data_IF_372701722606
#
_entry.id   IF_372701722606
#
_cell.length_a   1.000
_cell.length_b   1.000
_cell.length_c   1.000
_cell.angle_alpha   90.00
_cell.angle_beta   90.00
_cell.angle_gamma   90.00
#
_symmetry.space_group_name_H-M   'P 1'
#
loop_
_entity.id
_entity.type
_entity.pdbx_description
1 polymer ?
#
# COMPACT_ATOMS: atom_id res chain seq x y z
N UNK A 1 56.94 4.98 -88.32
CA UNK A 1 54.81 5.15 -88.44
C UNK A 1 54.35 3.74 -87.82
N UNK A 2 53.88 3.49 -86.49
CA UNK A 2 53.30 2.37 -86.09
C UNK A 2 52.13 1.76 -87.11
N UNK A 3 52.24 0.81 -87.42
CA UNK A 3 51.57 -0.36 -88.42
C UNK A 3 49.91 -0.70 -87.69
N UNK A 4 50.71 -0.82 -86.12
CA UNK A 4 49.75 -1.22 -85.42
C UNK A 4 48.46 -0.39 -84.84
N UNK A 5 49.13 1.07 -84.87
CA UNK A 5 47.77 2.25 -84.65
C UNK A 5 46.42 2.14 -85.71
N UNK A 6 46.77 1.74 -86.81
CA UNK A 6 45.91 1.95 -88.11
C UNK A 6 44.28 0.87 -87.53
N UNK A 7 44.81 -0.75 -87.37
CA UNK A 7 43.32 -1.03 -86.82
C UNK A 7 43.14 -0.82 -85.72
N UNK A 8 43.55 -0.43 -84.61
CA UNK A 8 42.56 -0.11 -83.20
C UNK A 8 42.49 1.04 -83.56
N UNK A 9 42.22 2.35 -84.18
CA UNK A 9 41.61 3.60 -85.02
C UNK A 9 40.12 2.85 -85.27
N UNK A 10 40.16 1.88 -86.41
CA UNK A 10 39.40 1.42 -87.02
C UNK A 10 38.30 0.54 -85.48
N UNK A 11 38.78 -0.04 -85.12
CA UNK A 11 37.67 -0.47 -83.82
C UNK A 11 37.48 0.20 -82.81
N UNK A 12 38.01 1.57 -82.42
CA UNK A 12 37.45 2.05 -81.98
C UNK A 12 36.42 3.06 -82.29
N UNK A 13 36.40 3.30 -83.72
CA UNK A 13 35.22 3.97 -84.60
C UNK A 13 34.40 2.74 -84.70
N UNK A 14 34.11 1.79 -84.84
CA UNK A 14 33.31 0.56 -84.70
C UNK A 14 32.12 0.10 -83.63
N UNK A 15 33.57 0.56 -81.86
CA UNK A 15 32.89 0.55 -80.98
C UNK A 15 31.98 1.43 -80.72
N UNK A 16 32.26 3.16 -81.16
CA UNK A 16 31.53 3.97 -80.78
C UNK A 16 30.08 3.92 -81.95
N UNK A 17 30.25 3.07 -82.72
CA UNK A 17 28.93 3.21 -83.51
C UNK A 17 28.06 2.26 -83.20
N UNK A 18 28.16 1.34 -82.67
CA UNK A 18 27.66 0.08 -81.90
C UNK A 18 26.84 0.47 -80.32
N UNK A 19 27.85 1.37 -79.96
CA UNK A 19 27.47 2.20 -78.90
C UNK A 19 26.24 3.51 -79.16
N UNK A 20 26.32 3.77 -80.27
CA UNK A 20 25.17 4.92 -80.27
C UNK A 20 23.56 4.75 -79.68
N UNK A 21 23.35 3.12 -80.45
CA UNK A 21 21.78 2.91 -79.76
C UNK A 21 22.01 2.62 -78.13
N UNK A 22 22.89 2.07 -77.44
CA UNK A 22 23.07 2.50 -75.93
C UNK A 22 23.15 3.56 -75.58
N UNK A 23 23.59 4.63 -75.86
CA UNK A 23 24.02 5.69 -75.43
C UNK A 23 22.47 6.63 -75.46
N UNK A 24 21.17 6.48 -76.29
CA UNK A 24 20.55 6.57 -77.20
C UNK A 24 18.91 6.06 -75.77
N UNK A 25 19.60 4.74 -75.70
CA UNK A 25 18.63 4.26 -74.50
C UNK A 25 19.09 4.39 -73.15
N UNK A 26 20.00 5.06 -73.04
CA UNK A 26 20.27 5.39 -71.36
C UNK A 26 20.11 6.58 -71.05
N UNK A 27 20.40 7.75 -72.03
CA UNK A 27 19.44 9.06 -72.43
C UNK A 27 18.25 9.25 -72.20
N UNK A 28 17.68 7.93 -73.22
CA UNK A 28 15.57 8.44 -73.21
C UNK A 28 15.22 7.55 -72.11
N UNK A 29 15.46 6.65 -71.78
CA UNK A 29 15.26 5.50 -70.64
C UNK A 29 15.60 5.27 -69.63
N UNK A 30 16.79 4.99 -69.19
CA UNK A 30 17.81 5.20 -68.14
C UNK A 30 17.63 6.38 -67.12
N UNK A 31 18.04 7.55 -67.75
CA UNK A 31 18.01 9.02 -67.06
C UNK A 31 16.53 9.11 -66.59
N UNK A 32 15.57 8.58 -67.18
CA UNK A 32 14.00 8.65 -66.60
C UNK A 32 13.96 7.79 -64.92
N UNK A 33 14.57 6.77 -64.89
CA UNK A 33 14.52 6.24 -63.69
C UNK A 33 15.45 6.93 -62.43
N UNK A 34 14.21 6.85 -61.62
CA UNK A 34 15.28 7.37 -60.10
C UNK A 34 16.82 7.14 -60.40
N UNK A 35 18.20 8.01 -59.82
CA UNK A 35 18.96 7.69 -59.88
C UNK A 35 19.81 6.24 -58.75
N UNK A 36 18.73 5.97 -57.83
CA UNK A 36 18.37 5.40 -56.78
C UNK A 36 17.37 4.07 -57.22
N UNK A 37 17.28 3.73 -58.48
CA UNK A 37 16.78 2.54 -58.63
C UNK A 37 17.15 1.15 -59.14
N UNK A 38 17.11 0.46 -58.56
CA UNK A 38 18.00 -1.00 -58.52
C UNK A 38 18.17 -1.78 -60.06
N UNK A 39 16.85 -0.97 -61.00
CA UNK A 39 17.20 -1.32 -62.54
C UNK A 39 17.91 -0.49 -62.98
N UNK A 40 18.37 0.92 -62.76
CA UNK A 40 19.40 1.87 -63.42
C UNK A 40 20.68 1.14 -62.57
N UNK A 41 21.24 0.89 -61.30
CA UNK A 41 22.35 0.40 -60.64
C UNK A 41 22.92 -0.78 -61.31
N UNK A 42 21.72 -1.27 -62.06
CA UNK A 42 22.66 -2.85 -62.24
C UNK A 42 22.78 -2.34 -64.08
N UNK A 43 21.98 -1.80 -64.77
CA UNK A 43 22.60 -0.85 -66.12
C UNK A 43 23.99 -0.50 -66.03
N UNK A 44 23.99 0.58 -65.27
CA UNK A 44 25.02 1.54 -65.19
C UNK A 44 26.54 0.32 -64.68
N UNK A 45 26.07 -0.66 -64.03
CA UNK A 45 27.14 -1.34 -63.39
C UNK A 45 27.72 -2.54 -64.81
N UNK A 46 26.63 -3.12 -65.26
CA UNK A 46 26.63 -3.70 -66.22
C UNK A 46 27.54 -2.74 -67.46
N UNK A 47 26.72 -2.05 -68.30
CA UNK A 47 27.72 -0.85 -69.16
C UNK A 47 28.71 -0.44 -68.87
N UNK A 48 28.74 0.02 -67.63
CA UNK A 48 30.35 0.79 -66.84
C UNK A 48 31.27 0.01 -67.14
N UNK A 49 30.87 -1.40 -66.83
CA UNK A 49 32.09 -2.69 -66.72
C UNK A 49 32.44 -2.86 -68.12
N UNK A 50 31.55 -3.11 -69.16
CA UNK A 50 31.52 -3.53 -70.26
C UNK A 50 32.55 -2.21 -71.05
N UNK A 51 32.72 -0.84 -70.53
CA UNK A 51 33.12 0.45 -70.94
C UNK A 51 34.65 0.23 -70.30
N UNK A 52 34.69 -0.32 -68.94
CA UNK A 52 36.22 -0.09 -68.65
C UNK A 52 37.10 -0.96 -69.34
N UNK A 53 36.32 -2.39 -69.70
CA UNK A 53 37.26 -3.35 -70.05
C UNK A 53 37.51 -2.74 -71.55
N UNK A 54 36.98 -2.58 -72.59
CA UNK A 54 37.07 -2.00 -73.45
C UNK A 54 37.56 -1.07 -73.85
N UNK A 55 37.36 0.01 -72.96
CA UNK A 55 38.04 1.36 -73.17
C UNK A 55 39.57 0.83 -72.79
N UNK A 56 39.97 0.00 -71.50
CA UNK A 56 41.06 -0.60 -71.72
C UNK A 56 42.48 -1.43 -72.51
N UNK A 57 41.54 -2.10 -73.28
CA UNK A 57 41.71 -3.03 -74.69
C UNK A 57 42.15 -2.46 -76.06
N UNK A 58 41.50 -1.20 -76.02
CA UNK A 58 40.96 -0.48 -77.13
C UNK A 58 42.07 1.01 -77.04
N UNK A 59 42.67 1.13 -75.94
CA UNK A 59 43.21 2.13 -75.13
C UNK A 59 42.51 3.37 -75.25
N UNK A 60 41.57 3.24 -75.05
CA UNK A 60 40.18 4.78 -75.03
C UNK A 60 40.32 5.25 -73.66
N UNK A 61 41.21 6.13 -72.82
CA UNK A 61 41.09 6.56 -71.41
C UNK A 61 40.03 6.99 -71.39
N UNK A 62 39.21 7.54 -72.38
CA UNK A 62 37.62 8.95 -71.55
C UNK A 62 36.65 7.17 -71.74
N UNK A 63 36.66 6.27 -72.59
CA UNK A 63 35.17 5.05 -71.87
C UNK A 63 36.01 4.27 -71.22
N UNK A 64 37.53 4.49 -70.90
CA UNK A 64 37.76 3.95 -69.98
C UNK A 64 37.33 4.35 -68.50
N UNK A 65 37.89 5.83 -68.27
CA UNK A 65 37.67 6.38 -67.15
C UNK A 65 35.69 6.68 -67.04
N UNK A 66 34.90 6.66 -68.12
CA UNK A 66 34.04 6.85 -67.98
C UNK A 66 32.99 5.47 -67.19
N UNK A 67 33.55 4.02 -67.57
CA UNK A 67 33.18 2.69 -67.28
C UNK A 67 33.47 2.91 -65.27
N UNK A 68 34.54 3.48 -65.74
CA UNK A 68 35.21 3.31 -64.20
C UNK A 68 34.14 4.34 -63.07
N UNK A 69 34.27 5.30 -63.52
CA UNK A 69 33.43 6.50 -62.92
C UNK A 69 31.30 5.94 -62.57
N UNK A 70 31.59 5.40 -63.49
CA UNK A 70 29.92 4.64 -63.51
C UNK A 70 29.59 3.14 -62.36
N UNK A 71 30.49 2.76 -62.64
CA UNK A 71 30.48 1.29 -61.87
C UNK A 71 31.15 1.90 -60.13
N UNK A 72 31.88 2.82 -59.73
CA UNK A 72 31.83 3.12 -58.65
C UNK A 72 30.86 3.63 -57.72
N UNK A 73 30.44 4.94 -58.45
CA UNK A 73 28.88 5.59 -58.46
C UNK A 73 27.54 4.56 -58.32
N UNK A 74 27.59 3.48 -58.75
CA UNK A 74 26.85 2.14 -58.82
C UNK A 74 26.99 1.43 -57.10
N UNK A 75 28.19 1.40 -56.96
CA UNK A 75 28.39 0.81 -55.70
C UNK A 75 28.78 1.52 -54.60
N UNK A 76 28.83 3.18 -54.75
CA UNK A 76 28.45 3.74 -53.43
C UNK A 76 26.76 4.01 -53.46
N UNK A 77 25.97 3.65 -54.09
CA UNK A 77 24.62 4.28 -54.20
C UNK A 77 24.48 2.92 -53.68
N UNK A 78 24.54 1.35 -54.03
CA UNK A 78 24.20 -0.31 -53.53
C UNK A 78 24.47 0.26 -51.72
N UNK A 79 25.79 0.53 -51.68
CA UNK A 79 26.51 0.50 -50.13
C UNK A 79 25.34 1.71 -49.21
N UNK A 80 25.52 2.76 -49.57
CA UNK A 80 24.12 3.81 -49.39
C UNK A 80 22.82 3.24 -49.14
N UNK A 81 22.38 2.31 -49.80
CA UNK A 81 21.17 2.05 -49.59
C UNK A 81 20.96 0.69 -48.67
N UNK A 82 22.12 -0.19 -48.26
CA UNK A 82 21.78 -1.05 -47.43
C UNK A 82 21.96 -0.40 -46.15
N UNK A 83 23.16 0.97 -46.14
CA UNK A 83 22.77 1.48 -45.26
C UNK A 83 21.76 1.89 -44.35
N UNK A 84 20.80 2.41 -45.37
CA UNK A 84 20.08 3.69 -44.81
C UNK A 84 18.89 1.69 -44.39
N UNK A 85 18.68 0.80 -45.32
CA UNK A 85 18.01 -0.07 -44.89
C UNK A 85 17.94 -1.00 -43.70
N UNK A 86 19.75 -1.38 -43.16
CA UNK A 86 20.15 -1.41 -41.47
C UNK A 86 19.60 -0.64 -40.64
N UNK A 87 19.82 1.08 -41.28
CA UNK A 87 19.16 2.29 -40.26
C UNK A 87 18.27 1.95 -39.85
N UNK A 88 17.08 2.29 -40.93
CA UNK A 88 15.68 1.86 -40.92
C UNK A 88 14.94 1.08 -39.80
N UNK A 89 15.80 -0.47 -39.87
CA UNK A 89 15.97 -1.50 -39.49
C UNK A 89 15.97 -1.68 -37.72
N UNK A 90 17.11 -0.79 -37.51
CA UNK A 90 17.31 -0.95 -36.49
C UNK A 90 16.65 0.33 -35.70
N UNK A 91 16.52 1.31 -36.17
CA UNK A 91 15.55 2.26 -35.42
C UNK A 91 14.18 1.86 -35.38
N UNK A 92 13.48 1.11 -36.07
CA UNK A 92 12.28 -0.08 -35.47
C UNK A 92 12.59 -0.85 -34.86
N UNK A 93 13.44 -1.71 -34.57
CA UNK A 93 13.44 -2.55 -33.35
C UNK A 93 13.72 -1.54 -32.20
N UNK A 94 14.45 -0.57 -32.03
CA UNK A 94 14.80 0.36 -31.11
C UNK A 94 13.68 1.30 -30.38
N UNK A 95 12.82 1.65 -31.53
CA UNK A 95 11.63 1.96 -31.42
C UNK A 95 10.11 1.37 -30.45
N UNK A 96 10.60 -0.11 -31.04
CA UNK A 96 9.44 -1.56 -30.48
C UNK A 96 9.90 -1.86 -28.97
N UNK A 97 11.19 -1.43 -28.87
CA UNK A 97 11.88 -1.66 -27.54
C UNK A 97 11.51 -0.96 -26.68
N UNK A 98 11.96 0.56 -27.03
CA UNK A 98 11.25 1.54 -26.24
C UNK A 98 9.79 1.61 -25.77
N UNK A 99 8.75 1.28 -27.06
CA UNK A 99 7.70 1.14 -26.35
C UNK A 99 7.17 0.19 -25.24
N UNK A 100 7.75 -1.26 -25.91
CA UNK A 100 7.76 -2.07 -24.50
C UNK A 100 8.23 -1.83 -23.64
N UNK A 101 9.43 -1.11 -23.74
CA UNK A 101 9.79 -0.55 -22.26
C UNK A 101 9.14 0.25 -21.11
N UNK A 102 8.47 1.51 -21.97
CA UNK A 102 7.64 2.46 -21.26
C UNK A 102 6.29 1.61 -21.07
N UNK A 103 6.06 0.73 -21.74
CA UNK A 103 4.69 0.28 -20.68
C UNK A 103 4.62 -0.96 -20.27
N UNK A 104 5.94 -1.19 -19.93
CA UNK A 104 6.54 -1.97 -19.07
C UNK A 104 6.51 -0.74 -17.76
N UNK A 105 6.68 -0.17 -17.73
CA UNK A 105 7.55 0.49 -16.27
C UNK A 105 6.04 1.52 -16.10
N UNK A 106 5.00 1.62 -17.22
CA UNK A 106 4.19 2.04 -16.81
C UNK A 106 3.16 1.25 -16.19
N UNK A 107 3.39 -0.11 -16.48
CA UNK A 107 2.48 -1.50 -15.61
C UNK A 107 2.93 -1.47 -14.23
N UNK A 108 4.37 -1.31 -14.50
CA UNK A 108 5.23 -1.66 -13.12
C UNK A 108 4.66 -0.45 -11.87
N UNK A 109 4.44 0.73 -12.71
CA UNK A 109 3.98 2.06 -11.53
C UNK A 109 2.47 2.04 -11.08
N UNK A 110 1.66 1.25 -11.91
CA UNK A 110 0.23 1.04 -11.62
C UNK A 110 -0.13 0.03 -10.34
N UNK A 111 1.16 -1.09 -11.41
CA UNK A 111 0.91 -1.70 -9.89
C UNK A 111 1.55 -1.52 -8.62
N UNK A 112 2.26 -0.70 -8.78
CA UNK A 112 3.17 -0.17 -7.35
C UNK A 112 2.01 0.64 -6.67
N UNK A 113 1.17 1.45 -7.58
CA UNK A 113 0.49 2.92 -6.96
C UNK A 113 -0.90 1.78 -6.12
N UNK A 114 -1.44 0.96 -6.86
CA UNK A 114 -2.81 -0.11 -6.62
C UNK A 114 -2.34 -0.90 -5.31
N UNK A 115 -1.17 -1.37 -5.28
CA UNK A 115 -0.44 -2.42 -3.98
C UNK A 115 -0.62 -1.18 -2.77
N UNK A 116 0.28 0.09 -3.22
CA UNK A 116 0.86 1.24 -1.63
C UNK A 116 -0.66 1.13 -1.35
N UNK A 117 -1.84 1.48 -2.14
CA UNK A 117 -3.13 2.24 -1.61
C UNK A 117 -4.11 1.33 -1.05
N UNK A 118 -3.71 -0.43 -1.43
CA UNK A 118 -3.98 -1.34 -0.63
C UNK A 118 -3.72 -1.43 0.53
N UNK A 119 -1.87 -1.74 0.73
CA UNK A 119 -1.46 -1.69 2.08
C UNK A 119 -1.75 -0.31 2.86
N UNK A 120 -2.15 1.03 2.22
CA UNK A 120 -2.35 1.72 3.42
C UNK A 120 -3.47 1.40 4.06
N UNK A 121 -4.72 1.19 3.23
CA UNK A 121 -6.54 0.88 3.77
C UNK A 121 -5.79 -0.16 4.61
N UNK A 122 -5.48 -1.09 3.97
CA UNK A 122 -5.21 -2.26 5.68
C UNK A 122 -4.63 -1.62 6.71
N UNK A 123 -3.44 -0.74 6.49
CA UNK A 123 -2.98 0.16 7.55
C UNK A 123 -3.93 0.77 8.29
N UNK A 124 -4.92 1.17 7.96
CA UNK A 124 -5.88 2.25 8.21
C UNK A 124 -6.95 1.17 9.20
N UNK A 125 -7.22 0.19 8.43
CA UNK A 125 -8.55 -0.57 8.96
C UNK A 125 -7.81 -1.47 10.37
N UNK A 126 -6.55 -1.85 10.15
CA UNK A 126 -5.85 -2.43 11.25
C UNK A 126 -5.60 -1.36 12.45
N UNK A 127 -5.18 0.19 12.18
CA UNK A 127 -4.93 0.51 13.21
C UNK A 127 -6.59 1.12 14.02
N UNK A 128 -7.85 1.80 13.55
CA UNK A 128 -9.11 1.13 13.33
C UNK A 128 -9.33 0.55 14.76
N UNK A 129 -8.77 -1.22 13.96
CA UNK A 129 -9.56 -2.13 15.01
C UNK A 129 -8.98 -1.68 15.97
N UNK A 130 -7.32 -1.32 15.98
CA UNK A 130 -6.76 -1.64 17.27
C UNK A 130 -7.18 -0.57 18.07
N UNK A 131 -7.60 0.49 17.57
CA UNK A 131 -8.41 1.86 18.56
C UNK A 131 -9.38 1.17 19.31
N UNK A 132 -10.23 0.55 18.01
CA UNK A 132 -11.31 0.16 18.94
C UNK A 132 -11.24 -1.15 20.24
N UNK A 133 -10.27 -2.24 19.58
CA UNK A 133 -9.70 -3.19 20.88
C UNK A 133 -9.37 -2.28 22.32
N UNK A 134 -8.33 -1.21 22.42
CA UNK A 134 -7.80 -0.56 23.11
C UNK A 134 -8.79 0.50 24.00
N UNK A 135 -9.97 1.00 23.11
CA UNK A 135 -10.93 1.34 23.55
C UNK A 135 -11.97 0.22 24.39
N UNK A 136 -12.08 -0.80 24.16
CA UNK A 136 -12.80 -1.74 24.72
C UNK A 136 -12.06 -2.08 26.08
N UNK A 137 -10.71 -2.66 25.84
CA UNK A 137 -9.75 -2.96 26.97
C UNK A 137 -10.01 -1.98 27.88
N UNK A 138 -9.67 -0.65 27.45
CA UNK A 138 -9.65 0.17 28.56
C UNK A 138 -11.02 0.20 29.37
N UNK A 139 -12.33 0.35 28.66
CA UNK A 139 -13.55 0.23 29.17
C UNK A 139 -13.72 -0.89 30.39
N UNK A 140 -13.50 -2.41 30.30
CA UNK A 140 -13.79 -3.02 30.72
C UNK A 140 -12.96 -3.30 31.73
N UNK A 141 -11.26 -2.99 31.58
CA UNK A 141 -10.61 -2.35 32.95
C UNK A 141 -10.92 -1.04 33.98
N UNK A 142 -11.94 -0.11 33.68
CA UNK A 142 -12.78 0.96 33.99
C UNK A 142 -13.80 0.27 35.03
N UNK A 143 -14.36 -0.59 34.18
CA UNK A 143 -15.48 -1.78 34.62
C UNK A 143 -15.37 -2.41 36.09
N UNK A 144 -13.81 -2.83 35.89
CA UNK A 144 -13.57 -3.94 36.55
C UNK A 144 -13.16 -3.02 38.01
N UNK A 145 -12.15 -1.84 37.50
CA UNK A 145 -11.82 -0.92 39.14
C UNK A 145 -13.27 -0.39 39.57
N UNK A 146 -14.12 -0.17 38.88
CA UNK A 146 -15.29 0.59 39.46
C UNK A 146 -15.99 -0.72 40.08
N UNK A 147 -15.93 -1.61 39.78
CA UNK A 147 -16.72 -2.78 40.42
C UNK A 147 -16.01 -3.12 41.98
N UNK A 148 -14.11 -3.20 42.03
CA UNK A 148 -13.41 -3.29 43.21
C UNK A 148 -13.76 -2.62 44.27
N UNK A 149 -14.00 -1.24 43.28
CA UNK A 149 -14.25 0.64 44.28
C UNK A 149 -15.46 0.41 45.07
N UNK A 150 -16.21 -0.44 44.34
CA UNK A 150 -18.02 -0.67 44.42
C UNK A 150 -17.86 -1.01 45.66
N UNK A 151 -17.10 -2.68 45.57
CA UNK A 151 -17.53 -3.49 46.67
C UNK A 151 -16.26 -3.18 47.76
N UNK A 152 -15.33 -2.40 47.92
CA UNK A 152 -14.16 -2.28 48.83
C UNK A 152 -15.34 -1.18 49.66
N UNK A 153 -16.01 -0.03 48.71
CA UNK A 153 -17.02 1.08 49.84
C UNK A 153 -18.37 0.08 50.41
N UNK A 154 -18.78 -0.88 49.99
CA UNK A 154 -19.83 -1.36 50.56
C UNK A 154 -19.27 -2.61 51.80
N UNK A 155 -17.66 -3.08 51.59
CA UNK A 155 -17.20 -3.65 52.79
C UNK A 155 -16.92 -2.44 53.74
N UNK A 156 -16.37 -1.56 53.20
CA UNK A 156 -16.28 -0.48 54.62
C UNK A 156 -17.72 0.25 55.15
N UNK A 157 -18.92 0.62 54.34
CA UNK A 157 -20.09 0.52 55.06
C UNK A 157 -20.24 -0.25 55.69
N UNK A 158 -20.54 -1.90 55.71
CA UNK A 158 -20.97 -3.13 56.14
C UNK A 158 -19.60 -2.89 57.67
N UNK A 159 -18.98 -3.09 57.35
CA UNK A 159 -17.49 -2.31 58.59
C UNK A 159 -18.60 -1.51 59.43
N UNK A 160 -18.45 0.15 59.29
CA UNK A 160 -18.90 0.91 60.02
C UNK A 160 -20.10 0.56 60.51
N UNK A 161 -21.53 0.07 59.78
CA UNK A 161 -22.56 -0.19 60.53
C UNK A 161 -22.65 -1.22 61.39
N UNK A 162 -21.72 -2.68 61.51
CA UNK A 162 -21.10 -3.37 62.42
C UNK A 162 -20.32 -2.98 63.55
N UNK A 163 -19.68 -1.86 63.40
CA UNK A 163 -19.22 -1.07 64.67
C UNK A 163 -20.10 -0.35 65.21
N UNK A 164 -20.85 0.44 64.42
CA UNK A 164 -22.16 1.42 65.31
C UNK A 164 -22.74 0.34 65.55
N UNK A 165 -23.22 -0.78 65.46
CA UNK A 165 -24.25 -1.57 66.12
C UNK A 165 -23.17 -2.38 67.31
N UNK A 166 -22.57 -2.78 67.07
CA UNK A 166 -21.53 -3.10 68.79
C UNK A 166 -21.69 -2.08 69.06
N UNK A 167 -21.57 -0.70 69.23
CA UNK A 167 -21.16 0.58 70.18
C UNK A 167 -22.71 0.69 70.42
N UNK A 168 -24.07 0.87 70.10
CA UNK A 168 -25.39 0.71 70.43
C UNK A 168 -25.36 -0.47 71.37
N UNK A 169 -25.07 -1.82 71.08
CA UNK A 169 -25.22 -2.66 72.24
C UNK A 169 -24.30 -2.70 73.50
N UNK A 170 -23.13 -2.06 73.22
CA UNK A 170 -22.46 -2.22 74.52
C UNK A 170 -23.00 -0.96 75.26
N UNK A 171 -23.40 0.36 74.84
CA UNK A 171 -23.86 1.52 75.05
C UNK A 171 -25.29 1.06 76.13
N UNK A 172 -25.79 -0.11 75.53
CA UNK A 172 -27.81 -0.28 76.31
C UNK A 172 -27.14 -1.29 76.92
N UNK A 173 -25.78 -2.18 77.16
CA UNK A 173 -25.28 -2.81 77.80
C UNK A 173 -25.33 -2.19 79.09
N UNK A 174 -24.61 -0.70 79.09
CA UNK A 174 -24.02 -0.26 79.88
C UNK A 174 -25.00 1.14 80.84
N UNK A 175 -25.73 1.40 79.95
CA UNK A 175 -26.92 1.87 80.94
C UNK A 175 -27.72 1.04 81.50
N UNK A 176 -28.34 -0.33 80.76
CA UNK A 176 -29.24 -1.71 81.90
C UNK A 176 -28.31 -1.50 82.78
N UNK A 177 -26.97 -1.97 83.19
CA UNK A 177 -26.07 -1.77 84.33
C UNK A 177 -26.43 -0.58 85.40
N UNK A 178 -26.00 0.36 84.39
CA UNK A 178 -26.16 1.72 85.03
C UNK A 178 -27.85 1.77 85.65
N UNK A 179 -28.73 1.30 85.51
CA UNK A 179 -30.03 1.62 85.68
C UNK A 179 -30.59 0.32 86.27
N UNK A 180 -30.01 -0.95 86.79
CA UNK A 180 -30.04 -1.82 87.59
C UNK A 180 -30.26 -1.36 88.94
N UNK A 181 -29.62 -0.80 89.97
CA UNK A 181 -29.76 0.05 91.11
C UNK A 181 -31.18 0.38 91.48
N UNK A 182 -31.33 1.32 90.66
CA UNK A 182 -32.44 2.09 90.66
C UNK A 182 -33.91 1.35 90.19
N UNK A 183 -33.62 0.38 89.08
CA UNK A 183 -35.02 -0.94 89.43
C UNK A 183 -34.99 -1.51 90.52
N UNK A 184 -33.86 -2.05 91.07
CA UNK A 184 -33.97 -2.71 92.09
C UNK A 184 -34.57 -1.77 93.50
N UNK A 185 -34.06 -0.57 93.78
CA UNK A 185 -34.94 0.05 94.43
C UNK A 185 -36.34 0.37 94.64
N UNK A 186 -36.19 0.12 93.39
CA UNK A 186 -37.79 0.79 92.86
C UNK A 186 -38.66 -0.72 93.22
N UNK A 187 -38.08 -1.80 93.18
CA UNK A 187 -38.97 -3.59 93.48
C UNK A 187 -38.57 -3.29 94.87
N UNK A 188 -37.71 -3.13 95.61
CA UNK A 188 -37.62 -2.78 96.70
C UNK A 188 -38.71 -1.92 98.00
N UNK A 189 -38.97 -0.77 97.24
CA UNK A 189 -39.78 0.05 97.92
C UNK A 189 -41.22 -0.60 97.59
N UNK A 190 -41.30 -1.40 95.89
CA UNK A 190 -42.91 -1.77 96.01
C UNK A 190 -43.03 -2.60 96.89
N UNK A 191 -42.04 -3.84 97.16
CA UNK A 191 -42.35 -5.19 98.21
C UNK A 191 -42.51 -4.70 99.45
N UNK A 192 -41.93 -3.39 99.90
CA UNK A 192 -41.97 -2.30 101.19
C UNK A 192 -43.45 -1.90 101.41
N UNK A 193 -44.12 -1.28 100.16
CA UNK A 193 -45.58 -1.00 100.28
C UNK A 193 -46.73 -2.21 100.30
N UNK A 194 -46.60 -3.05 99.74
CA UNK A 194 -46.92 -4.62 99.68
C UNK A 194 -47.10 -4.97 101.32
N UNK A 195 -45.95 -5.00 101.90
CA UNK A 195 -45.74 -5.54 103.22
C UNK A 195 -46.28 -4.57 104.13
N UNK A 196 -46.60 -3.34 103.87
CA UNK A 196 -47.12 -2.08 104.44
C UNK A 196 -48.52 -2.56 104.41
N UNK A 197 -49.23 -2.50 102.88
CA UNK A 197 -50.76 -3.09 103.15
C UNK A 197 -50.91 -4.25 104.21
N UNK A 198 -50.17 -5.47 103.71
CA UNK A 198 -50.59 -6.80 104.67
C UNK A 198 -50.30 -6.17 106.33
N UNK A 199 -49.35 -5.31 106.73
CA UNK A 199 -49.55 -4.99 107.65
C UNK A 199 -50.38 -4.22 108.60
N UNK A 200 -51.28 -3.56 107.22
CA UNK A 200 -52.45 -2.98 107.32
C UNK A 200 -53.57 -3.59 107.89
N UNK A 201 -53.73 -4.72 106.91
CA UNK A 201 -54.61 -5.53 106.71
C UNK A 201 -54.75 -6.69 108.21
N UNK A 202 -53.51 -6.54 108.49
CA UNK A 202 -53.08 -7.43 110.19
C UNK A 202 -53.82 -6.94 111.05
N UNK A 203 -53.32 -5.46 110.95
CA UNK A 203 -53.97 -4.24 112.17
C UNK A 203 -55.38 -4.54 112.05
N UNK A 204 -55.95 -4.19 110.89
CA UNK A 204 -56.94 -4.51 111.32
C UNK A 204 -58.17 -5.50 111.17
N UNK A 205 -57.49 -6.39 111.52
CA UNK A 205 -58.05 -8.24 111.76
C UNK A 205 -57.91 -7.99 113.23
N UNK A 206 -56.41 -7.53 113.85
CA UNK A 206 -56.23 -7.37 115.23
C UNK A 206 -57.32 -6.27 115.79
N UNK A 207 -57.56 -5.05 115.47
CA UNK A 207 -58.38 -4.21 115.99
C UNK A 207 -60.05 -5.24 115.88
N UNK A 208 -60.43 -5.84 114.40
CA UNK A 208 -61.68 -6.48 114.85
C UNK A 208 -61.92 -7.46 116.01
N UNK A 209 -60.62 -7.86 116.06
CA UNK A 209 -60.65 -9.19 117.00
C UNK A 209 -60.81 -8.67 118.59
N UNK A 210 -59.98 -7.02 118.90
CA UNK A 210 -60.07 -6.46 120.15
C UNK A 210 -61.41 -5.69 120.09
N UNK A 211 -62.17 -5.58 119.37
CA UNK A 211 -63.34 -5.04 119.56
C UNK A 211 -64.79 -6.18 119.48
N UNK A 212 -64.14 -6.94 118.92
CA UNK A 212 -64.80 -8.36 119.52
C UNK A 212 -65.15 -8.99 120.70
N UNK A 213 -63.61 -9.30 121.40
CA UNK A 213 -63.02 -9.31 122.50
C UNK A 213 -63.57 -8.12 123.91
N UNK A 214 -63.77 -6.82 122.96
CA UNK A 214 -64.75 -5.76 124.13
C UNK A 214 -66.11 -5.96 124.37
N UNK A 215 -67.11 -6.95 123.46
CA UNK A 215 -68.47 -7.00 123.19
C UNK A 215 -68.29 -8.30 124.21
N UNK A 216 -67.46 -8.69 125.10
CA UNK A 216 -67.75 -10.22 125.55
C UNK A 216 -67.54 -9.74 126.92
#
# INVERSE_FOLDING_TARGET
MNVLSIPMSILRFQYKIVRIPLHLFETSVVQTWSTDAPARIAYERTVGSLDKVVGGVLGDKDVEQRGEAQVHLSEELTKARKLEADADATEAVADQKLRASREAAERERKAAALAADDAARKAREQAEQRKQQAAQEAEEKAAEEKKRADELAEARAAQARNAEKKQHEQIAKSEKAAAAPAESELADAAEGKEEAEDKKAEAARIEKLFMAEKNS
#
